data_IF_775086713285
#
_entry.id   IF_775086713285
#
_cell.length_a   1.000
_cell.length_b   1.000
_cell.length_c   1.000
_cell.angle_alpha   90.00
_cell.angle_beta   90.00
_cell.angle_gamma   90.00
#
_symmetry.space_group_name_H-M   'P 1'
#
loop_
_entity.id
_entity.type
_entity.pdbx_description
1 polymer ?
#
# COMPACT_ATOMS: atom_id res chain seq x y z
N UNK A 1 -37.75 26.86 23.98
CA UNK A 1 -37.45 26.00 23.46
C UNK A 1 -36.57 26.03 22.49
N UNK A 2 -35.23 26.25 22.78
CA UNK A 2 -33.94 26.75 21.61
C UNK A 2 -33.79 25.09 21.60
N UNK A 3 -33.65 24.68 20.24
CA UNK A 3 -33.03 23.35 19.66
C UNK A 3 -31.70 23.98 19.43
N UNK A 4 -30.43 23.26 20.61
CA UNK A 4 -29.18 23.03 20.76
C UNK A 4 -29.09 22.75 19.04
N UNK A 5 -27.98 23.42 17.92
CA UNK A 5 -27.21 22.86 17.19
C UNK A 5 -26.53 21.63 18.15
N UNK A 6 -26.43 20.84 18.26
CA UNK A 6 -25.12 19.81 18.43
C UNK A 6 -24.03 19.74 17.55
N UNK A 7 -22.74 20.55 18.03
CA UNK A 7 -22.13 20.18 17.05
C UNK A 7 -20.69 19.25 16.77
N UNK A 8 -21.53 18.18 17.36
CA UNK A 8 -20.93 16.67 16.91
C UNK A 8 -21.85 15.84 15.67
N UNK A 9 -22.70 16.25 15.59
CA UNK A 9 -23.21 16.11 14.14
C UNK A 9 -22.59 16.33 12.57
N UNK A 10 -21.31 16.00 12.48
CA UNK A 10 -20.72 16.49 11.38
C UNK A 10 -21.77 16.26 10.22
N UNK A 11 -22.25 16.55 9.62
CA UNK A 11 -22.96 16.37 8.26
C UNK A 11 -21.92 15.39 7.24
N UNK A 12 -22.30 14.09 7.20
CA UNK A 12 -21.68 13.29 6.49
C UNK A 12 -21.42 14.13 5.02
N UNK A 13 -20.32 13.09 4.45
CA UNK A 13 -19.68 13.20 2.77
C UNK A 13 -20.61 13.97 2.25
N UNK A 14 -20.57 15.46 1.80
CA UNK A 14 -22.00 16.16 0.99
C UNK A 14 -22.44 15.49 -0.23
N UNK A 15 -23.38 16.13 -1.18
CA UNK A 15 -23.56 15.21 -2.35
C UNK A 15 -22.72 14.81 -3.34
N UNK A 16 -21.53 16.15 -3.57
CA UNK A 16 -20.73 16.35 -4.32
C UNK A 16 -19.56 14.68 -4.58
N UNK A 17 -19.03 15.12 -3.07
CA UNK A 17 -18.53 13.71 -2.68
C UNK A 17 -18.98 12.35 -2.98
N UNK A 18 -20.39 12.17 -2.87
CA UNK A 18 -20.40 10.79 -2.95
C UNK A 18 -20.83 10.67 -4.27
N UNK A 19 -21.24 11.27 -5.01
CA UNK A 19 -21.11 11.28 -6.52
C UNK A 19 -20.01 10.97 -7.13
N UNK A 20 -18.86 11.81 -6.82
CA UNK A 20 -17.70 11.66 -7.18
C UNK A 20 -17.61 10.10 -6.95
N UNK A 21 -17.52 10.09 -5.68
CA UNK A 21 -17.07 8.20 -4.90
C UNK A 21 -17.49 7.33 -6.12
N UNK A 22 -18.76 7.44 -5.77
CA UNK A 22 -19.67 6.60 -6.92
C UNK A 22 -19.57 6.35 -8.10
N UNK A 23 -18.91 7.91 -8.91
CA UNK A 23 -18.42 7.85 -10.59
C UNK A 23 -17.13 6.76 -10.21
N UNK A 24 -15.87 6.86 -9.29
CA UNK A 24 -14.71 5.99 -9.24
C UNK A 24 -15.08 4.79 -9.04
N UNK A 25 -15.91 4.37 -8.21
CA UNK A 25 -16.72 3.13 -7.70
C UNK A 25 -16.81 2.28 -9.17
N UNK A 26 -17.45 2.93 -10.04
CA UNK A 26 -18.27 2.37 -11.41
C UNK A 26 -16.96 2.47 -12.29
N UNK A 27 -16.19 3.38 -12.06
CA UNK A 27 -14.83 3.24 -13.13
C UNK A 27 -14.11 1.79 -12.71
N UNK A 28 -14.50 1.64 -11.39
CA UNK A 28 -13.25 0.40 -10.46
C UNK A 28 -14.23 -0.58 -11.45
N UNK A 29 -15.32 -1.17 -11.26
CA UNK A 29 -15.73 -2.15 -11.36
C UNK A 29 -15.76 -2.48 -13.14
N UNK A 30 -16.04 -1.34 -13.58
CA UNK A 30 -15.25 -1.24 -15.48
C UNK A 30 -13.97 -2.10 -15.65
N UNK A 31 -13.01 -1.17 -14.82
CA UNK A 31 -11.97 -1.73 -15.29
C UNK A 31 -11.14 -3.26 -14.88
N UNK A 32 -12.27 -3.11 -13.83
CA UNK A 32 -11.62 -4.87 -13.13
C UNK A 32 -12.13 -5.79 -14.04
N UNK A 33 -13.22 -5.84 -14.72
CA UNK A 33 -13.71 -6.41 -15.72
C UNK A 33 -13.30 -6.56 -17.07
N UNK A 34 -12.62 -5.23 -17.21
CA UNK A 34 -11.39 -4.99 -18.26
C UNK A 34 -10.58 -6.09 -18.35
N UNK A 35 -10.27 -5.76 -17.34
CA UNK A 35 -8.38 -6.39 -17.05
C UNK A 35 -8.81 -8.04 -16.80
N UNK A 36 -9.71 -8.40 -16.45
CA UNK A 36 -10.36 -10.04 -16.40
C UNK A 36 -10.12 -10.42 -17.40
N UNK A 37 -11.33 -9.82 -18.09
CA UNK A 37 -11.41 -10.32 -19.99
C UNK A 37 -10.32 -9.91 -20.85
N UNK A 38 -9.21 -9.20 -20.09
CA UNK A 38 -7.87 -9.09 -21.39
C UNK A 38 -7.43 -10.10 -20.97
N UNK A 39 -7.03 -10.66 -19.32
CA UNK A 39 -5.87 -11.36 -18.92
C UNK A 39 -6.76 -12.95 -18.94
N UNK A 40 -7.91 -13.63 -18.84
CA UNK A 40 -8.48 -14.50 -19.30
C UNK A 40 -8.54 -14.87 -20.38
N UNK A 41 -8.93 -14.05 -22.07
CA UNK A 41 -8.97 -14.57 -22.85
C UNK A 41 -8.40 -14.07 -23.75
N UNK A 42 -7.58 -13.05 -24.31
CA UNK A 42 -6.61 -12.81 -25.46
C UNK A 42 -5.21 -13.23 -24.47
N UNK A 43 -5.07 -13.18 -23.73
CA UNK A 43 -3.74 -13.90 -23.04
C UNK A 43 -3.63 -15.01 -22.40
N UNK A 44 -4.67 -15.51 -21.82
CA UNK A 44 -4.73 -16.86 -21.76
C UNK A 44 -4.44 -17.45 -20.36
N UNK A 45 -4.40 -16.38 -19.60
CA UNK A 45 -4.12 -16.54 -17.78
C UNK A 45 -5.13 -17.53 -17.69
N UNK A 46 -4.92 -18.36 -16.17
CA UNK A 46 -6.21 -19.05 -15.42
C UNK A 46 -6.72 -17.93 -14.80
N UNK A 47 -8.55 -18.33 -14.74
CA UNK A 47 -9.28 -17.44 -14.25
C UNK A 47 -9.10 -16.74 -13.27
N UNK A 48 -8.49 -17.64 -12.12
CA UNK A 48 -8.10 -17.04 -10.71
C UNK A 48 -7.16 -16.54 -10.85
N UNK A 49 -6.01 -15.94 -11.46
CA UNK A 49 -5.09 -15.45 -11.75
C UNK A 49 -5.64 -14.30 -12.47
N UNK A 50 -6.04 -14.17 -13.23
CA UNK A 50 -6.94 -13.07 -13.93
C UNK A 50 -8.15 -12.29 -13.05
N UNK A 51 -8.66 -12.72 -12.79
CA UNK A 51 -9.25 -12.58 -11.37
C UNK A 51 -8.31 -11.43 -10.23
N UNK A 52 -7.26 -12.20 -9.61
CA UNK A 52 -6.67 -11.72 -8.73
C UNK A 52 -5.66 -10.92 -8.71
N UNK A 53 -5.18 -10.64 -10.01
CA UNK A 53 -4.33 -9.76 -11.30
C UNK A 53 -5.37 -8.54 -11.22
N UNK A 54 -6.78 -8.27 -11.32
CA UNK A 54 -7.88 -7.26 -11.68
C UNK A 54 -8.24 -6.66 -10.35
N UNK A 55 -7.88 -7.48 -9.00
CA UNK A 55 -7.94 -6.97 -8.09
C UNK A 55 -6.86 -6.45 -7.83
N UNK A 56 -6.03 -6.74 -7.52
CA UNK A 56 -4.46 -6.41 -7.33
C UNK A 56 -4.12 -4.62 -8.10
N UNK A 57 -4.68 -4.84 -9.05
CA UNK A 57 -3.87 -3.78 -10.32
C UNK A 57 -5.21 -2.69 -10.44
N UNK A 58 -6.40 -2.93 -10.11
CA UNK A 58 -7.81 -2.11 -10.56
C UNK A 58 -8.70 -1.86 -9.64
N UNK A 59 -8.95 -3.41 -9.02
CA UNK A 59 -10.15 -3.00 -7.67
C UNK A 59 -9.84 -2.62 -6.53
N UNK A 60 -8.64 -2.56 -6.26
CA UNK A 60 -7.79 -2.18 -4.87
C UNK A 60 -7.58 -0.13 -5.15
N UNK A 61 -6.62 -0.69 -5.90
CA UNK A 61 -6.45 1.05 -6.20
C UNK A 61 -7.41 2.10 -6.48
N UNK A 62 -8.40 1.32 -7.20
CA UNK A 62 -9.58 2.43 -7.56
C UNK A 62 -10.14 2.54 -6.20
N UNK A 63 -10.72 1.47 -5.39
CA UNK A 63 -11.59 1.64 -4.24
C UNK A 63 -11.03 2.32 -3.50
N UNK A 64 -9.38 2.45 -3.11
CA UNK A 64 -8.59 3.03 -2.25
C UNK A 64 -9.04 4.85 -2.67
N UNK A 65 -9.05 4.99 -3.85
CA UNK A 65 -9.28 6.33 -4.34
C UNK A 65 -10.24 6.65 -4.12
N UNK A 66 -11.23 6.12 -4.40
CA UNK A 66 -12.76 6.51 -4.19
C UNK A 66 -13.62 6.51 -2.92
N UNK A 67 -12.55 6.15 -1.61
CA UNK A 67 -12.84 6.81 -0.42
C UNK A 67 -12.58 7.65 -0.11
N UNK A 68 -11.31 8.32 -0.58
CA UNK A 68 -10.89 9.71 -0.19
C UNK A 68 -11.88 11.36 -0.04
N UNK A 69 -12.46 11.14 -1.20
CA UNK A 69 -13.19 12.12 -1.13
C UNK A 69 -14.53 11.80 0.02
N UNK A 70 -14.85 11.00 0.87
CA UNK A 70 -15.83 10.34 2.02
C UNK A 70 -14.93 10.67 2.88
N UNK A 71 -14.08 10.43 3.69
CA UNK A 71 -13.15 10.43 4.93
C UNK A 71 -12.38 12.08 4.36
N UNK A 72 -12.89 13.12 3.43
CA UNK A 72 -11.72 13.89 3.92
C UNK A 72 -13.44 15.12 5.04
N UNK A 73 -12.65 15.62 6.04
CA UNK A 73 -12.87 16.02 6.98
C UNK A 73 -13.95 15.39 8.22
N UNK A 74 -13.40 14.23 7.71
CA UNK A 74 -14.13 12.87 8.49
C UNK A 74 -13.02 13.16 10.21
N UNK A 75 -13.34 12.57 11.34
CA UNK A 75 -12.26 12.66 12.13
C UNK A 75 -12.50 10.84 12.21
N UNK A 76 -11.33 10.02 11.77
CA UNK A 76 -10.79 8.71 11.98
C UNK A 76 -10.55 7.83 13.38
N UNK A 77 -11.32 7.11 13.55
CA UNK A 77 -11.02 6.05 14.51
C UNK A 77 -9.68 5.50 13.96
N UNK A 78 -8.09 5.53 14.55
CA UNK A 78 -7.23 4.84 14.58
C UNK A 78 -7.21 3.63 14.40
N UNK A 79 -7.55 3.01 15.88
CA UNK A 79 -7.53 1.75 15.85
C UNK A 79 -8.90 0.60 14.86
N UNK A 80 -9.74 1.24 14.81
CA UNK A 80 -10.77 0.73 14.08
C UNK A 80 -10.34 0.56 12.35
N UNK A 81 -9.39 1.90 12.25
CA UNK A 81 -8.88 1.41 11.04
C UNK A 81 -7.55 0.78 10.69
N UNK A 82 -6.87 0.81 12.17
CA UNK A 82 -5.46 -0.58 12.10
C UNK A 82 -6.21 -1.76 11.76
N UNK A 83 -7.19 -2.12 12.03
CA UNK A 83 -7.75 -3.34 12.69
C UNK A 83 -8.74 -3.75 11.13
N UNK A 84 -9.61 -3.26 10.62
CA UNK A 84 -9.78 -2.85 8.91
C UNK A 84 -8.92 -3.61 8.47
N UNK A 85 -7.44 -2.60 8.08
CA UNK A 85 -6.73 -2.54 7.36
C UNK A 85 -5.79 -4.16 7.50
N UNK A 86 -5.54 -4.54 8.76
CA UNK A 86 -5.09 -6.07 9.00
C UNK A 86 -5.57 -6.56 8.39
N UNK A 87 -7.10 -6.85 8.90
CA UNK A 87 -8.22 -7.87 8.08
C UNK A 87 -7.77 -8.14 6.76
N UNK A 88 -8.24 -6.68 6.09
CA UNK A 88 -8.05 -6.52 4.35
C UNK A 88 -6.77 -7.03 3.80
N UNK A 89 -5.66 -6.45 4.49
CA UNK A 89 -4.21 -7.04 4.20
C UNK A 89 -4.31 -8.65 4.39
N UNK A 90 -4.23 -9.48 5.71
CA UNK A 90 -4.58 -10.79 5.77
C UNK A 90 -5.15 -11.66 4.64
N UNK A 91 -6.19 -10.89 4.55
CA UNK A 91 -7.38 -11.47 3.49
C UNK A 91 -6.53 -11.81 1.78
N UNK A 92 -6.08 -10.59 1.35
CA UNK A 92 -5.49 -10.38 0.07
C UNK A 92 -3.96 -11.15 0.43
N UNK A 93 -3.15 -11.07 1.17
CA UNK A 93 -1.87 -11.67 1.44
C UNK A 93 -2.14 -13.54 1.45
N UNK A 94 -3.74 -13.66 2.28
CA UNK A 94 -3.67 -15.38 2.15
C UNK A 94 -4.09 -15.93 0.75
N UNK A 95 -4.77 -15.05 0.23
CA UNK A 95 -5.56 -14.97 -1.56
C UNK A 95 -4.07 -15.07 -2.35
N UNK A 96 -3.29 -14.15 -2.28
CA UNK A 96 -1.65 -14.00 -3.18
C UNK A 96 -1.02 -15.81 -2.66
N UNK A 97 -0.88 -16.58 -1.45
CA UNK A 97 -0.31 -17.08 -0.72
C UNK A 97 -0.96 -18.16 -1.43
N UNK A 98 -2.35 -18.68 -1.84
CA UNK A 98 -3.05 -19.88 -2.38
C UNK A 98 -2.80 -19.46 -3.62
N UNK A 99 -3.08 -19.11 -4.35
CA UNK A 99 -3.20 -18.67 -6.16
C UNK A 99 -1.29 -18.67 -6.17
N UNK A 100 -0.74 -18.13 -5.96
CA UNK A 100 0.98 -17.83 -6.25
C UNK A 100 1.39 -19.50 -6.02
N UNK A 101 1.41 -20.21 -4.64
CA UNK A 101 2.07 -21.20 -4.01
C UNK A 101 1.18 -22.74 -4.80
N UNK A 102 -0.04 -22.62 -5.29
CA UNK A 102 -0.48 -23.70 -5.65
C UNK A 102 0.22 -25.06 -6.44
N UNK A 103 0.74 -24.27 -7.63
CA UNK A 103 1.28 -25.66 -8.22
C UNK A 103 3.62 -25.50 -8.01
N UNK A 104 3.63 -24.41 -7.16
CA UNK A 104 5.52 -24.89 -7.02
C UNK A 104 5.95 -24.33 -5.63
N UNK A 105 4.57 -24.19 -4.96
CA UNK A 105 4.98 -24.42 -3.64
C UNK A 105 5.48 -22.82 -3.22
N UNK A 106 6.04 -22.56 -1.75
CA UNK A 106 6.63 -21.34 -1.50
C UNK A 106 7.61 -20.24 -2.19
N UNK A 107 8.25 -21.48 -3.02
CA UNK A 107 9.21 -21.17 -3.69
C UNK A 107 8.84 -19.98 -4.87
N UNK A 108 7.73 -19.94 -5.33
CA UNK A 108 7.05 -19.86 -6.71
C UNK A 108 6.75 -18.31 -6.54
N UNK A 109 6.34 -17.76 -4.94
CA UNK A 109 6.24 -16.67 -4.85
C UNK A 109 7.67 -15.85 -3.85
N UNK A 110 9.01 -16.49 -4.04
CA UNK A 110 10.06 -16.06 -3.51
C UNK A 110 9.87 -16.14 -2.54
N UNK A 111 9.24 -16.80 -1.25
CA UNK A 111 9.50 -17.21 -0.22
C UNK A 111 10.90 -18.20 -0.11
N UNK A 112 12.00 -17.92 -0.57
CA UNK A 112 13.86 -18.18 -0.53
C UNK A 112 14.33 -17.72 0.93
N UNK A 113 14.79 -18.92 2.00
CA UNK A 113 15.27 -18.49 2.78
C UNK A 113 17.14 -18.16 1.94
N UNK A 114 17.35 -17.08 2.42
CA UNK A 114 18.81 -16.73 2.66
C UNK A 114 20.16 -16.86 3.88
N UNK A 115 21.44 -16.84 3.47
CA UNK A 115 21.83 -17.28 4.64
C UNK A 115 21.98 -15.89 5.63
N UNK A 116 21.88 -15.98 7.17
CA UNK A 116 21.90 -14.89 8.10
C UNK A 116 22.44 -13.45 7.56
N UNK A 117 23.58 -13.60 7.35
CA UNK A 117 24.42 -12.49 6.70
C UNK A 117 23.86 -11.43 5.38
N UNK A 118 23.95 -12.63 4.52
CA UNK A 118 22.83 -11.54 3.22
C UNK A 118 21.42 -11.29 3.83
N UNK A 119 20.94 -12.22 4.43
CA UNK A 119 19.39 -11.77 4.58
C UNK A 119 19.61 -10.34 5.67
N UNK A 120 20.15 -9.79 7.08
CA UNK A 120 20.61 -9.14 7.20
C UNK A 120 21.42 -7.60 6.20
N UNK A 121 22.11 -7.66 5.50
CA UNK A 121 22.65 -7.33 5.19
C UNK A 121 21.39 -6.65 4.10
N UNK A 122 20.73 -7.22 3.38
CA UNK A 122 19.06 -6.89 2.33
C UNK A 122 18.64 -6.38 3.17
N UNK A 123 18.17 -6.64 4.08
CA UNK A 123 17.05 -6.22 4.87
C UNK A 123 17.11 -4.99 5.30
N UNK A 124 18.65 -4.54 5.84
CA UNK A 124 19.18 -3.23 6.59
C UNK A 124 19.29 -2.47 5.44
N UNK A 125 20.21 -2.91 4.50
CA UNK A 125 20.15 -1.96 3.54
C UNK A 125 19.30 -1.29 2.61
N UNK A 126 18.26 -1.92 2.32
CA UNK A 126 16.90 -1.43 2.29
C UNK A 126 15.64 -0.72 3.23
N UNK A 127 15.76 -1.04 4.17
CA UNK A 127 15.65 0.09 5.57
C UNK A 127 16.02 1.01 5.16
N UNK A 128 17.69 1.51 5.12
CA UNK A 128 18.44 2.61 5.13
C UNK A 128 17.67 3.14 3.90
N UNK A 129 17.73 2.80 2.68
CA UNK A 129 17.32 3.53 1.48
C UNK A 129 15.73 3.53 0.99
N UNK A 130 15.19 3.23 2.21
CA UNK A 130 13.75 3.05 1.75
C UNK A 130 13.54 4.36 3.16
N UNK A 131 14.11 4.89 4.57
CA UNK A 131 14.33 5.90 5.54
C UNK A 131 15.01 6.86 4.25
N UNK A 132 15.89 6.42 3.22
CA UNK A 132 16.77 7.99 3.23
C UNK A 132 15.63 8.49 1.87
N UNK A 133 14.46 7.63 1.31
CA UNK A 133 13.70 7.87 0.83
C UNK A 133 12.97 9.09 1.00
N UNK A 134 12.22 9.07 2.55
CA UNK A 134 11.48 9.46 3.21
C UNK A 134 11.87 10.98 3.49
N UNK A 135 13.87 10.84 3.88
CA UNK A 135 13.90 12.09 4.38
C UNK A 135 14.27 12.83 3.02
N UNK A 136 14.31 12.47 2.12
CA UNK A 136 15.11 12.99 0.39
C UNK A 136 13.47 14.07 0.16
N UNK A 137 12.41 13.40 -0.02
CA UNK A 137 11.28 13.82 -0.25
C UNK A 137 10.62 15.13 0.43
N UNK A 138 11.01 15.11 1.79
CA UNK A 138 11.14 16.43 2.99
C UNK A 138 10.79 17.80 1.97
N UNK A 139 12.19 17.93 1.52
CA UNK A 139 13.01 19.10 1.11
C UNK A 139 11.96 19.19 -0.52
N UNK A 140 11.58 18.41 -1.01
CA UNK A 140 10.84 18.68 -2.45
C UNK A 140 9.64 18.82 -1.73
N UNK A 141 9.04 17.64 -1.13
CA UNK A 141 7.51 18.49 -0.49
C UNK A 141 7.31 20.15 0.19
N UNK A 142 8.56 20.38 0.94
CA UNK A 142 8.66 21.79 1.09
C UNK A 142 8.50 22.85 -0.09
N UNK A 143 9.24 22.36 -1.33
CA UNK A 143 9.73 23.22 -2.54
C UNK A 143 8.50 23.43 -3.15
N UNK A 144 8.05 22.55 -3.36
CA UNK A 144 6.42 22.27 -4.14
C UNK A 144 5.56 22.59 -3.50
N UNK A 145 5.19 23.02 -2.27
CA UNK A 145 4.15 23.70 -1.96
C UNK A 145 3.44 22.66 -1.16
N UNK A 146 3.88 21.17 -1.56
CA UNK A 146 3.04 19.94 -0.92
C UNK A 146 3.32 19.73 0.81
N UNK A 147 2.07 19.64 1.67
CA UNK A 147 2.11 19.04 2.85
C UNK A 147 1.48 17.35 2.49
N UNK A 148 1.99 16.85 3.69
CA UNK A 148 1.23 15.20 3.62
C UNK A 148 0.07 15.56 3.98
N UNK A 149 -0.32 14.47 3.41
CA UNK A 149 -2.15 14.89 3.15
C UNK A 149 -2.82 14.93 5.13
N UNK A 150 -3.65 15.45 5.29
CA UNK A 150 -4.46 15.99 6.71
C UNK A 150 -4.67 14.38 7.26
N UNK A 151 -5.18 13.35 6.14
CA UNK A 151 -5.49 11.97 6.66
C UNK A 151 -3.92 11.39 6.77
N UNK A 152 -3.00 11.10 6.57
CA UNK A 152 -1.59 10.59 7.13
C UNK A 152 -1.54 10.60 7.88
N UNK A 153 -1.69 12.54 8.80
CA UNK A 153 -1.33 12.79 10.21
C UNK A 153 -2.23 12.48 11.04
N UNK A 154 -3.55 12.06 10.36
CA UNK A 154 -4.74 11.39 11.40
C UNK A 154 -4.17 10.00 11.77
N UNK A 155 -4.01 9.29 10.74
CA UNK A 155 -3.40 7.79 11.11
C UNK A 155 -1.93 7.82 11.68
N UNK A 156 -1.24 8.70 12.39
CA UNK A 156 -0.30 8.33 12.86
C UNK A 156 -0.65 8.03 14.37
N UNK A 157 0.00 6.85 15.06
CA UNK A 157 -0.19 6.42 16.35
C UNK A 157 0.00 7.49 17.79
N UNK A 158 -0.51 7.53 18.63
CA UNK A 158 -0.44 8.75 19.34
C UNK A 158 -0.47 7.79 20.66
N UNK A 159 -1.05 7.04 21.17
CA UNK A 159 -1.09 6.17 22.16
C UNK A 159 -0.67 4.92 22.45
N UNK A 160 0.02 4.30 23.72
CA UNK A 160 1.06 3.00 23.26
C UNK A 160 -0.55 2.20 22.99
N UNK A 161 -1.42 1.96 22.81
CA UNK A 161 -2.13 0.73 22.56
C UNK A 161 -2.17 0.87 20.55
N UNK A 162 -2.53 2.37 20.07
CA UNK A 162 -2.35 2.49 19.14
C UNK A 162 -0.87 2.29 18.68
N UNK A 163 0.34 2.97 18.95
CA UNK A 163 1.30 2.20 18.56
C UNK A 163 1.86 0.83 18.69
N UNK A 164 1.15 -0.41 19.44
CA UNK A 164 1.10 -1.63 19.73
C UNK A 164 -0.03 -2.37 18.11
N UNK A 165 -0.70 -1.69 17.82
CA UNK A 165 -1.71 -2.24 16.65
C UNK A 165 -1.31 -1.90 15.63
N UNK A 166 -0.25 -0.99 15.43
CA UNK A 166 0.35 0.06 14.60
C UNK A 166 1.40 -0.99 14.43
N UNK A 167 2.18 -1.81 15.22
CA UNK A 167 2.79 -2.55 14.53
C UNK A 167 2.74 -3.87 14.33
N UNK A 168 1.46 -4.27 14.59
CA UNK A 168 0.77 -5.40 14.53
C UNK A 168 0.52 -5.50 12.54
N UNK A 169 -0.27 -3.52 12.38
CA UNK A 169 -0.36 -3.37 10.62
C UNK A 169 0.67 -3.55 10.61
N UNK A 170 2.22 -2.69 10.96
CA UNK A 170 3.37 -2.61 9.90
C UNK A 170 3.83 -4.04 10.08
N UNK A 171 4.08 -5.12 10.40
CA UNK A 171 3.83 -6.45 9.76
C UNK A 171 2.72 -7.48 8.78
N UNK A 172 1.44 -6.41 9.31
CA UNK A 172 0.26 -7.63 7.78
C UNK A 172 0.93 -6.63 6.75
N UNK A 173 1.15 -5.14 6.63
CA UNK A 173 1.54 -4.43 5.64
C UNK A 173 2.49 -5.34 4.64
N UNK A 174 3.72 -5.45 5.56
CA UNK A 174 5.18 -5.83 5.02
C UNK A 174 5.40 -6.93 4.42
N UNK A 175 4.67 -8.40 5.29
CA UNK A 175 3.83 -9.28 4.63
C UNK A 175 3.32 -8.99 3.36
N UNK A 176 1.88 -9.03 3.73
CA UNK A 176 0.93 -9.05 2.67
C UNK A 176 1.20 -8.74 1.61
N UNK A 177 1.45 -7.11 1.60
CA UNK A 177 1.29 -5.84 0.34
C UNK A 177 3.08 -6.83 -0.39
N UNK A 178 4.08 -7.07 0.22
CA UNK A 178 5.29 -7.89 -0.57
C UNK A 178 4.79 -9.05 -1.28
N UNK A 179 4.26 -10.04 -0.55
CA UNK A 179 3.81 -10.89 -0.88
C UNK A 179 2.49 -10.92 -2.30
N UNK A 180 1.90 -9.70 -2.39
CA UNK A 180 0.83 -9.96 -3.13
C UNK A 180 1.72 -8.99 -4.56
N UNK A 181 2.13 -7.95 -4.47
CA UNK A 181 2.91 -6.94 -5.38
C UNK A 181 4.13 -8.28 -5.73
N UNK A 182 5.30 -8.22 -5.24
CA UNK A 182 6.15 -8.84 -5.21
C UNK A 182 6.57 -9.91 -5.83
N UNK A 183 6.11 -10.91 -4.41
CA UNK A 183 5.86 -12.19 -4.31
C UNK A 183 4.90 -13.12 -5.69
N UNK A 184 3.77 -12.42 -5.65
CA UNK A 184 3.04 -12.85 -7.06
C UNK A 184 2.37 -11.61 -8.10
N UNK A 185 2.52 -10.79 -8.02
CA UNK A 185 1.74 -10.38 -9.31
C UNK A 185 3.12 -10.15 -10.15
N UNK A 186 4.88 -9.58 -9.86
CA UNK A 186 5.62 -9.51 -10.71
C UNK A 186 5.85 -11.03 -11.39
N UNK A 187 5.99 -12.17 -10.61
CA UNK A 187 6.03 -13.50 -11.20
C UNK A 187 5.01 -14.22 -12.56
N UNK A 188 3.61 -13.93 -12.19
CA UNK A 188 2.77 -13.55 -13.19
C UNK A 188 2.61 -12.96 -14.06
N UNK A 189 3.19 -11.49 -13.84
CA UNK A 189 3.40 -10.61 -14.89
C UNK A 189 4.64 -10.78 -16.16
N UNK A 190 5.56 -11.05 -15.40
CA UNK A 190 6.70 -11.07 -16.08
C UNK A 190 6.54 -12.05 -17.53
N UNK A 191 6.11 -13.30 -17.48
CA UNK A 191 6.17 -13.71 -18.67
C UNK A 191 4.94 -13.18 -20.03
N UNK A 192 4.37 -12.06 -19.06
CA UNK A 192 3.25 -11.23 -20.33
C UNK A 192 4.27 -9.85 -21.00
N UNK A 193 4.75 -9.75 -19.82
CA UNK A 193 5.43 -7.90 -19.94
C UNK A 193 6.80 -7.74 -20.01
N UNK A 194 7.69 -8.71 -19.57
CA UNK A 194 8.94 -8.41 -19.55
C UNK A 194 9.18 -8.67 -17.74
N UNK A 195 10.33 -9.06 -16.77
CA UNK A 195 10.16 -8.77 -15.52
C UNK A 195 10.36 -7.12 -14.89
N UNK A 196 10.98 -6.22 -15.58
CA UNK A 196 11.45 -5.32 -15.65
C UNK A 196 9.50 -4.25 -15.63
N UNK A 197 9.10 -4.56 -16.83
CA UNK A 197 7.74 -4.24 -17.10
C UNK A 197 6.99 -4.28 -15.94
N UNK A 198 6.55 -5.86 -15.46
CA UNK A 198 6.13 -6.54 -14.49
C UNK A 198 6.38 -5.36 -13.20
N UNK A 199 8.07 -4.84 -12.52
CA UNK A 199 8.33 -4.32 -11.49
C UNK A 199 7.88 -3.26 -11.63
N UNK A 200 7.54 -2.56 -12.88
CA UNK A 200 7.50 -0.99 -13.29
C UNK A 200 5.72 -1.13 -12.81
N UNK A 201 5.42 -1.70 -13.31
CA UNK A 201 3.53 -1.52 -13.10
C UNK A 201 3.20 -2.32 -11.60
N UNK A 202 3.76 -2.92 -11.04
CA UNK A 202 3.25 -3.01 -9.68
C UNK A 202 3.62 -2.29 -8.78
N UNK A 203 4.92 -1.09 -9.29
CA UNK A 203 5.37 -0.28 -8.49
C UNK A 203 4.71 0.61 -8.91
N UNK A 204 4.51 1.63 -9.03
CA UNK A 204 3.26 2.55 -10.01
C UNK A 204 2.14 1.99 -9.52
N UNK A 205 0.97 0.65 -9.41
CA UNK A 205 0.03 0.88 -8.94
C UNK A 205 0.26 0.65 -7.29
N UNK A 206 1.51 0.12 -6.62
CA UNK A 206 1.48 0.54 -5.31
C UNK A 206 1.37 2.10 -4.52
N UNK A 207 2.62 2.45 -5.34
CA UNK A 207 2.10 4.20 -5.06
C UNK A 207 1.33 4.70 -5.30
N UNK A 208 -0.10 3.95 -6.26
CA UNK A 208 -1.30 4.60 -6.38
C UNK A 208 -2.34 4.25 -5.37
N UNK A 209 -2.13 3.11 -4.62
CA UNK A 209 -2.71 2.29 -3.88
C UNK A 209 -2.17 3.63 -2.59
N UNK A 210 -1.41 3.94 -2.22
CA UNK A 210 -1.22 5.33 -1.20
C UNK A 210 -1.78 6.81 -1.72
N UNK A 211 -2.80 6.55 -2.53
CA UNK A 211 -3.13 8.02 -2.49
C UNK A 211 -3.59 8.96 -1.89
N UNK A 212 -4.49 8.43 -0.23
CA UNK A 212 -4.17 9.10 1.11
C UNK A 212 -3.10 9.71 1.77
N UNK A 213 -1.66 9.65 1.25
CA UNK A 213 -0.57 10.18 1.27
C UNK A 213 -0.86 11.52 0.84
N UNK A 214 -1.81 11.85 -0.07
CA UNK A 214 -1.59 12.95 -1.07
C UNK A 214 -0.55 12.62 -2.46
N UNK A 215 -0.73 13.39 -3.20
CA UNK A 215 0.06 13.54 -4.47
C UNK A 215 1.95 13.29 -4.05
N UNK A 216 2.39 13.71 -3.27
CA UNK A 216 4.05 13.62 -3.25
C UNK A 216 4.26 12.32 -2.15
N UNK A 217 3.02 12.12 -1.77
CA UNK A 217 3.28 10.40 -1.05
C UNK A 217 3.16 9.13 -2.12
N UNK A 218 1.68 9.61 -2.69
CA UNK A 218 1.62 8.19 -4.10
C UNK A 218 3.46 8.04 -4.75
N UNK A 219 3.87 9.77 -5.06
CA UNK A 219 5.13 9.43 -5.43
C UNK A 219 6.68 8.99 -4.41
N UNK A 220 6.62 9.62 -3.39
CA UNK A 220 7.27 8.94 -2.29
C UNK A 220 7.27 7.41 -2.34
N UNK A 221 5.79 6.80 -2.42
CA UNK A 221 5.51 5.98 -1.94
C UNK A 221 5.62 3.97 -3.36
N UNK A 222 5.74 5.64 -4.29
CA UNK A 222 6.15 4.68 -5.64
C UNK A 222 7.57 4.58 -5.84
N UNK A 223 8.20 5.49 -5.49
CA UNK A 223 9.93 4.90 -5.57
C UNK A 223 10.24 4.77 -4.20
N UNK A 224 9.85 4.01 -3.07
CA UNK A 224 9.67 2.72 -1.95
C UNK A 224 9.52 1.71 -2.42
N UNK A 225 8.51 1.75 -3.26
CA UNK A 225 8.21 0.42 -3.54
C UNK A 225 8.97 -0.39 -4.86
N UNK A 226 9.64 0.76 -5.49
CA UNK A 226 10.37 0.60 -6.59
C UNK A 226 11.56 -0.35 -6.27
N UNK A 227 12.42 0.67 -4.81
CA UNK A 227 13.70 0.18 -4.14
C UNK A 227 13.31 -1.66 -3.84
N UNK A 228 12.18 -1.58 -2.93
CA UNK A 228 11.52 -2.83 -2.45
C UNK A 228 11.68 -4.01 -3.77
N UNK A 229 10.81 -3.54 -4.55
CA UNK A 229 11.26 -4.93 -5.87
C UNK A 229 11.98 -4.84 -6.37
N UNK A 230 12.90 -3.67 -6.66
CA UNK A 230 14.35 -4.00 -6.79
C UNK A 230 15.15 -4.97 -5.72
N UNK A 231 14.93 -4.73 -4.73
CA UNK A 231 15.56 -5.51 -3.54
C UNK A 231 15.14 -6.94 -3.74
N UNK A 232 13.68 -7.29 -4.23
CA UNK A 232 13.30 -8.75 -3.83
C UNK A 232 14.10 -9.37 -5.61
N UNK A 233 14.01 -8.51 -6.45
CA UNK A 233 14.56 -9.30 -7.82
C UNK A 233 15.99 -9.33 -7.72
N UNK A 234 16.78 -8.69 -7.32
CA UNK A 234 18.30 -8.62 -6.72
C UNK A 234 18.93 -9.53 -5.89
N UNK A 235 17.87 -9.55 -4.69
CA UNK A 235 18.35 -10.64 -3.34
C UNK A 235 17.51 -12.13 -3.83
N UNK A 236 16.56 -12.50 -4.97
CA UNK A 236 15.59 -13.53 -5.51
C UNK A 236 15.16 -13.88 -4.06
N UNK A 237 14.90 -13.18 -2.99
CA UNK A 237 14.23 -13.51 -2.28
C UNK A 237 13.48 -12.20 -1.39
N UNK A 238 11.93 -12.85 -1.21
CA UNK A 238 11.38 -12.10 -0.64
C UNK A 238 11.48 -11.39 1.10
N UNK A 239 12.12 -12.39 1.52
CA UNK A 239 12.45 -11.93 3.06
C UNK A 239 12.95 -10.69 3.14
N UNK A 240 13.83 -10.36 2.44
CA UNK A 240 14.50 -8.59 2.53
C UNK A 240 13.42 -7.89 2.79
N UNK A 241 12.57 -8.04 1.60
CA UNK A 241 11.89 -6.53 1.42
C UNK A 241 10.52 -6.21 1.91
N UNK A 242 10.25 -7.73 2.82
CA UNK A 242 8.66 -8.07 4.02
C UNK A 242 10.09 -7.85 5.04
N UNK A 243 11.14 -7.72 5.45
CA UNK A 243 11.33 -7.62 7.15
C UNK A 243 12.00 -5.48 6.73
N UNK A 244 12.68 -5.07 5.73
CA UNK A 244 12.93 -3.88 5.48
C UNK A 244 11.39 -3.36 5.07
N UNK A 245 10.30 -3.59 4.64
CA UNK A 245 8.75 -2.73 4.79
C UNK A 245 7.87 -2.52 6.07
N UNK A 246 7.95 -4.05 6.83
CA UNK A 246 7.89 -3.56 8.23
C UNK A 246 8.59 -2.63 9.24
N UNK A 247 9.67 -2.64 8.99
CA UNK A 247 11.07 -1.84 9.61
C UNK A 247 10.63 -0.35 8.89
N UNK A 248 10.87 0.31 7.83
CA UNK A 248 10.14 1.44 7.33
C UNK A 248 9.00 1.88 7.93
N UNK A 249 8.03 1.10 8.13
CA UNK A 249 6.70 1.18 8.60
C UNK A 249 6.49 1.55 10.29
N UNK A 250 7.39 0.61 10.98
CA UNK A 250 7.80 0.93 12.31
C UNK A 250 8.29 2.17 12.70
N UNK A 251 9.76 2.62 11.94
CA UNK A 251 10.21 3.64 11.99
C UNK A 251 9.58 5.08 11.65
N UNK A 252 9.35 4.87 10.68
CA UNK A 252 8.36 6.33 10.24
C UNK A 252 7.04 6.23 10.63
N UNK A 253 6.05 5.27 11.33
CA UNK A 253 5.07 5.65 12.29
C UNK A 253 5.14 5.86 13.49
N UNK A 254 5.82 5.01 14.36
CA UNK A 254 6.16 4.66 15.67
C UNK A 254 7.41 5.71 16.38
N UNK A 255 9.03 5.92 15.65
CA UNK A 255 9.45 6.42 15.95
C UNK A 255 9.84 7.90 15.46
N UNK A 256 10.04 7.81 14.24
CA UNK A 256 9.86 9.26 13.95
C UNK A 256 8.28 10.29 13.61
N UNK A 257 7.42 9.13 13.32
CA UNK A 257 6.10 9.83 13.09
C UNK A 257 5.88 11.54 12.69
N UNK A 258 5.79 11.48 13.98
CA UNK A 258 5.54 13.42 13.93
C UNK A 258 6.63 14.15 13.97
N UNK A 259 7.85 13.82 13.87
CA UNK A 259 8.81 14.57 13.29
C UNK A 259 9.32 14.26 12.05
N UNK A 260 8.63 13.34 10.86
CA UNK A 260 8.88 13.46 9.75
C UNK A 260 7.83 13.70 8.97
N UNK A 261 6.72 14.09 9.76
CA UNK A 261 5.57 14.86 8.77
C UNK A 261 5.46 16.42 9.17
N UNK A 262 5.91 16.67 10.43
CA UNK A 262 6.30 18.21 10.93
C UNK A 262 6.77 19.17 9.86
N UNK A 263 5.42 19.41 9.08
CA UNK A 263 5.27 20.58 8.18
C UNK A 263 5.59 21.48 9.39
N UNK A 264 5.95 22.73 9.33
CA UNK A 264 6.36 24.01 9.62
C UNK A 264 5.42 24.60 10.10
N UNK A 265 5.01 24.81 11.71
CA UNK A 265 4.04 25.52 12.60
C UNK A 265 4.91 26.33 13.05
N UNK A 266 5.49 27.15 12.14
CA UNK A 266 6.04 28.73 12.29
C UNK A 266 6.03 28.99 11.69
#
# INVERSE_FOLDING_TARGET
MTGGNDPLLADGPGAPARRLARGITWLGVVLFWVVVVILARPVGLPLYDAILLAVLLAAVPVFSMAQLPLIDGVQIDRLSAYWSSIVTLWILGTACWFVGTRDMGATAVGLVWLAPVPLVLWSVGLTLAGMLVIVLFRPIASWAGGEDSRLLRQLLPRTRRERQVFALLSVAAGGSEELAYRGYAIPVLAPLIGTFGAAVLTTVVFGILHGYQGRLGILRTGVMGGVLAWGFLASGSLWPPIIAHTLIDLLAGIVFGERLLASRES
#
